data_IF_832529926645
#
_entry.id   IF_832529926645
#
_cell.length_a   1.000
_cell.length_b   1.000
_cell.length_c   1.000
_cell.angle_alpha   90.00
_cell.angle_beta   90.00
_cell.angle_gamma   90.00
#
_symmetry.space_group_name_H-M   'P 1'
#
loop_
_entity.id
_entity.type
_entity.pdbx_description
1 polymer ?
#
# COMPACT_ATOMS: atom_id res chain seq x y z
N UNK A 1 70.17 -38.79 44.97
CA UNK A 1 68.98 -39.19 43.32
C UNK A 1 68.55 -38.30 42.99
N UNK A 2 69.24 -37.50 42.04
CA UNK A 2 68.50 -35.77 41.63
C UNK A 2 67.51 -36.54 40.60
N UNK A 3 66.24 -36.31 40.89
CA UNK A 3 65.30 -36.15 39.20
C UNK A 3 65.29 -34.89 38.69
N UNK A 4 65.40 -35.26 37.64
CA UNK A 4 65.92 -34.32 36.38
C UNK A 4 64.21 -34.28 35.54
N UNK A 5 62.99 -33.05 36.02
CA UNK A 5 61.89 -32.93 35.49
C UNK A 5 62.08 -32.19 33.77
N UNK A 6 62.14 -32.98 33.08
CA UNK A 6 61.77 -32.46 31.70
C UNK A 6 60.23 -31.52 31.55
N UNK A 7 60.39 -30.53 31.37
CA UNK A 7 59.19 -29.69 30.60
C UNK A 7 59.15 -29.42 28.96
N UNK A 8 58.10 -30.52 28.78
CA UNK A 8 57.45 -30.31 27.09
C UNK A 8 56.76 -28.86 27.34
N UNK A 9 57.40 -28.47 26.32
CA UNK A 9 57.06 -27.34 25.71
C UNK A 9 55.22 -27.42 24.41
N UNK A 10 54.49 -27.31 24.29
CA UNK A 10 53.37 -27.30 23.56
C UNK A 10 53.62 -26.25 21.92
N UNK A 11 53.93 -26.87 21.17
CA UNK A 11 54.20 -26.02 19.44
C UNK A 11 52.81 -25.50 19.26
N UNK A 12 52.83 -23.96 19.45
CA UNK A 12 51.06 -23.70 18.72
C UNK A 12 51.36 -23.71 17.19
N UNK A 13 50.20 -24.17 16.62
CA UNK A 13 49.94 -24.50 14.99
C UNK A 13 50.27 -23.00 14.39
N UNK A 14 50.82 -22.99 13.35
CA UNK A 14 50.63 -21.36 12.89
C UNK A 14 49.26 -21.37 11.86
N UNK A 15 48.61 -20.49 12.94
CA UNK A 15 47.35 -19.99 11.52
C UNK A 15 46.95 -18.76 10.64
N UNK A 16 47.58 -19.59 9.62
CA UNK A 16 47.27 -18.40 8.58
C UNK A 16 46.13 -17.86 8.45
N UNK A 17 46.33 -16.65 8.98
CA UNK A 17 45.29 -15.66 8.98
C UNK A 17 44.87 -14.96 7.81
N UNK A 18 45.78 -15.18 7.05
CA UNK A 18 45.80 -14.53 5.59
C UNK A 18 44.30 -15.10 5.11
N UNK A 19 44.70 -16.49 5.15
CA UNK A 19 43.42 -17.29 3.77
C UNK A 19 42.02 -16.97 4.87
N UNK A 20 41.94 -16.69 5.72
CA UNK A 20 40.77 -16.99 6.74
C UNK A 20 39.88 -14.92 6.44
N UNK A 21 40.97 -14.14 6.48
CA UNK A 21 40.65 -12.90 6.06
C UNK A 21 40.37 -13.18 4.70
N UNK A 22 40.86 -13.21 4.01
CA UNK A 22 40.09 -13.88 1.88
C UNK A 22 38.77 -13.86 2.03
N UNK A 23 38.66 -15.28 2.90
CA UNK A 23 37.37 -16.01 3.15
C UNK A 23 36.56 -15.60 3.18
N UNK A 24 36.30 -14.55 4.02
CA UNK A 24 35.57 -13.44 4.99
C UNK A 24 35.22 -12.25 4.49
N UNK A 25 36.13 -11.72 4.32
CA UNK A 25 35.98 -10.85 2.71
C UNK A 25 35.28 -11.08 1.69
N UNK A 26 35.48 -12.59 1.18
CA UNK A 26 35.40 -12.87 0.17
C UNK A 26 33.76 -13.12 0.16
N UNK A 27 32.88 -13.49 1.03
CA UNK A 27 31.61 -13.78 1.70
C UNK A 27 30.96 -12.95 1.58
N UNK A 28 31.35 -12.00 2.36
CA UNK A 28 30.80 -10.46 2.52
C UNK A 28 30.43 -9.89 1.37
N UNK A 29 31.51 -9.72 0.38
CA UNK A 29 31.33 -9.12 -1.00
C UNK A 29 30.08 -9.86 -1.68
N UNK A 30 29.98 -11.26 -1.69
CA UNK A 30 28.76 -11.68 -2.26
C UNK A 30 27.60 -11.58 -2.10
N UNK A 31 26.91 -11.73 -0.90
CA UNK A 31 26.10 -11.53 0.19
C UNK A 31 25.76 -9.49 0.08
N UNK A 32 26.75 -8.48 -0.55
CA UNK A 32 26.41 -7.23 -0.66
C UNK A 32 25.79 -7.16 -2.09
N UNK A 33 26.22 -8.21 -3.02
CA UNK A 33 26.06 -8.52 -4.70
C UNK A 33 24.96 -8.95 -4.71
N UNK A 34 24.17 -9.72 -3.82
CA UNK A 34 23.16 -10.53 -3.70
C UNK A 34 21.95 -9.50 -3.56
N UNK A 35 21.99 -8.40 -2.46
CA UNK A 35 21.15 -7.64 -1.59
C UNK A 35 21.19 -6.55 -3.00
N UNK A 36 21.94 -5.92 -3.79
CA UNK A 36 22.06 -5.14 -4.70
C UNK A 36 21.50 -5.79 -6.28
N UNK A 37 21.21 -6.79 -6.49
CA UNK A 37 20.63 -7.14 -7.12
C UNK A 37 19.54 -7.39 -6.91
N UNK A 38 18.51 -7.53 -5.79
CA UNK A 38 17.30 -7.54 -5.75
C UNK A 38 16.15 -6.19 -5.39
N UNK A 39 17.78 -5.29 -5.53
CA UNK A 39 16.98 -3.61 -5.59
C UNK A 39 16.92 -3.19 -6.88
N UNK A 40 17.65 -3.99 -8.28
CA UNK A 40 17.66 -3.51 -9.37
C UNK A 40 16.19 -3.21 -10.36
N UNK A 41 15.27 -4.06 -9.51
CA UNK A 41 13.99 -3.95 -10.32
C UNK A 41 13.14 -2.18 -9.96
N UNK A 42 13.99 -1.83 -9.34
CA UNK A 42 13.03 -0.33 -8.89
C UNK A 42 13.88 0.91 -8.86
N UNK A 43 15.51 0.28 -8.95
CA UNK A 43 16.35 1.43 -8.86
C UNK A 43 16.18 2.34 -9.92
N UNK A 44 15.71 3.82 -9.78
CA UNK A 44 15.88 5.25 -10.75
C UNK A 44 17.14 5.23 -11.76
N UNK A 45 16.70 5.49 -12.87
CA UNK A 45 17.77 5.55 -13.60
C UNK A 45 18.83 7.13 -13.27
N UNK A 46 20.01 7.04 -13.89
CA UNK A 46 20.37 8.29 -13.52
C UNK A 46 19.69 9.77 -13.74
N UNK A 47 20.14 11.01 -13.21
CA UNK A 47 20.04 11.87 -13.63
C UNK A 47 19.61 12.27 -15.02
N UNK A 48 18.71 12.42 -15.90
CA UNK A 48 18.55 12.57 -17.12
C UNK A 48 16.94 12.39 -17.49
N UNK A 49 16.49 11.22 -17.30
CA UNK A 49 15.29 10.73 -17.76
C UNK A 49 14.52 9.64 -16.72
N UNK A 50 13.90 10.41 -15.44
CA UNK A 50 13.22 10.16 -14.58
C UNK A 50 11.98 9.55 -15.21
N UNK A 51 12.00 7.97 -14.92
CA UNK A 51 10.99 6.91 -15.43
C UNK A 51 9.87 7.28 -14.24
N UNK A 52 8.79 7.90 -14.83
CA UNK A 52 7.26 7.86 -13.71
C UNK A 52 6.65 6.21 -13.95
N UNK A 53 6.86 5.76 -12.63
CA UNK A 53 5.68 4.69 -12.30
C UNK A 53 4.02 4.89 -11.88
N UNK A 54 3.61 4.23 -12.74
CA UNK A 54 2.16 3.87 -12.70
C UNK A 54 1.59 2.87 -11.86
N UNK A 55 1.27 2.57 -10.81
CA UNK A 55 0.02 1.42 -10.38
C UNK A 55 -1.41 1.67 -11.24
N UNK A 56 -1.89 0.77 -11.94
CA UNK A 56 -3.07 0.10 -12.94
C UNK A 56 -3.81 -0.86 -12.39
N UNK A 57 -4.94 -0.59 -12.18
CA UNK A 57 -5.56 -1.79 -12.31
C UNK A 57 -6.43 -2.08 -13.57
N UNK A 58 -6.29 -2.87 -14.07
CA UNK A 58 -6.98 -3.64 -15.46
C UNK A 58 -7.53 -4.75 -15.34
N UNK A 59 -9.12 -4.39 -15.74
CA UNK A 59 -9.50 -6.01 -16.08
C UNK A 59 -10.47 -6.55 -17.50
N UNK A 60 -11.08 -7.13 -17.86
CA UNK A 60 -11.63 -7.16 -19.07
C UNK A 60 -13.07 -7.17 -18.53
N UNK A 61 -13.85 -6.99 -19.20
CA UNK A 61 -15.52 -7.06 -19.13
C UNK A 61 -16.24 -8.31 -19.45
N UNK A 62 -15.66 -9.34 -20.14
CA UNK A 62 -16.55 -10.38 -20.19
C UNK A 62 -15.81 -11.49 -19.09
N UNK A 63 -14.79 -10.67 -17.52
CA UNK A 63 -14.56 -11.83 -17.17
C UNK A 63 -13.03 -12.34 -17.52
N UNK A 64 -12.77 -12.72 -18.63
CA UNK A 64 -11.91 -13.76 -18.97
C UNK A 64 -10.25 -12.89 -18.26
N UNK A 65 -9.91 -14.12 -17.60
CA UNK A 65 -8.16 -13.95 -17.07
C UNK A 65 -6.94 -13.81 -17.30
N UNK A 66 -7.63 -13.68 -19.12
CA UNK A 66 -6.24 -13.17 -20.03
C UNK A 66 -5.35 -11.60 -19.51
N UNK A 67 -4.22 -11.68 -19.74
CA UNK A 67 -3.38 -10.57 -19.25
C UNK A 67 -3.66 -9.45 -20.16
N UNK A 68 -4.04 -8.41 -20.09
CA UNK A 68 -4.29 -7.40 -20.34
C UNK A 68 -2.46 -6.55 -20.78
N UNK A 69 -2.23 -5.98 -22.25
CA UNK A 69 -1.30 -5.88 -22.59
C UNK A 69 -0.67 -4.12 -22.67
N UNK A 70 0.77 -4.01 -23.15
CA UNK A 70 0.15 -2.68 -23.16
C UNK A 70 -0.09 -1.54 -24.59
N UNK A 71 -0.61 -2.99 -25.37
CA UNK A 71 -1.13 -1.94 -26.73
C UNK A 71 -2.20 -2.04 -26.65
N UNK A 72 -3.18 -2.66 -25.90
CA UNK A 72 -4.68 -2.07 -25.05
C UNK A 72 -5.30 -1.61 -24.15
N UNK A 73 -4.09 -0.44 -24.08
CA UNK A 73 -4.07 0.39 -22.76
C UNK A 73 -3.38 1.98 -23.44
N UNK A 74 -4.06 3.02 -23.21
CA UNK A 74 -3.47 4.36 -23.41
C UNK A 74 -3.31 5.04 -22.12
N UNK A 75 -1.97 5.70 -21.70
CA UNK A 75 -1.98 6.69 -20.94
C UNK A 75 -2.17 7.81 -21.64
N UNK A 76 -2.52 9.08 -20.75
CA UNK A 76 -2.45 10.44 -20.75
C UNK A 76 -2.07 10.90 -19.83
N UNK A 77 -1.05 12.09 -19.48
CA UNK A 77 -0.94 12.85 -18.66
C UNK A 77 -0.57 14.46 -19.51
N UNK A 78 -1.58 14.98 -18.02
CA UNK A 78 -1.89 16.57 -18.16
C UNK A 78 -2.34 16.21 -19.89
N UNK A 79 -3.59 15.53 -19.97
CA UNK A 79 -3.82 15.69 -21.99
C UNK A 79 -3.00 15.40 -22.78
N UNK A 80 -1.90 15.26 -22.72
CA UNK A 80 -0.46 14.67 -24.12
C UNK A 80 -0.84 13.17 -23.48
N UNK A 81 -0.78 12.29 -24.74
CA UNK A 81 -0.72 10.83 -24.80
C UNK A 81 0.69 10.48 -24.50
N UNK A 82 1.28 9.65 -23.55
CA UNK A 82 2.18 9.33 -23.45
C UNK A 82 2.79 8.17 -24.18
N UNK A 83 4.19 7.53 -24.77
CA UNK A 83 4.59 5.84 -24.60
C UNK A 83 4.78 5.13 -23.62
N UNK A 84 4.15 4.42 -23.08
CA UNK A 84 4.24 3.39 -22.34
C UNK A 84 5.69 2.66 -22.57
N UNK A 85 6.54 2.51 -21.91
CA UNK A 85 7.85 2.03 -21.98
C UNK A 85 7.77 0.67 -21.36
N UNK A 86 7.06 0.47 -20.33
CA UNK A 86 6.42 -0.99 -19.21
C UNK A 86 5.32 -1.30 -19.14
N UNK A 87 4.53 -2.17 -19.08
CA UNK A 87 3.24 -2.23 -18.80
C UNK A 87 3.31 -3.73 -18.95
N UNK A 88 3.20 -4.42 -17.12
CA UNK A 88 3.39 -5.92 -16.57
C UNK A 88 2.08 -6.33 -15.33
N UNK A 89 2.28 -7.16 -15.19
CA UNK A 89 1.40 -7.46 -14.31
C UNK A 89 2.32 -7.24 -12.68
N UNK A 90 1.78 -6.93 -11.92
CA UNK A 90 2.84 -6.70 -10.51
C UNK A 90 2.61 -8.22 -9.28
N UNK A 91 3.61 -9.28 -9.84
CA UNK A 91 3.62 -10.12 -8.84
C UNK A 91 3.70 -9.59 -7.33
N UNK A 92 4.17 -8.83 -6.86
CA UNK A 92 4.73 -8.48 -5.51
C UNK A 92 3.25 -9.16 -4.34
N UNK A 93 3.61 -9.14 -3.31
CA UNK A 93 2.83 -9.24 -2.35
C UNK A 93 2.23 -8.16 -2.09
N UNK A 94 1.40 -7.87 -1.28
CA UNK A 94 0.84 -6.70 -0.96
C UNK A 94 0.96 -6.35 0.42
N UNK A 95 1.21 -5.19 1.08
CA UNK A 95 1.13 -4.45 2.38
C UNK A 95 -0.20 -4.01 2.57
N UNK A 96 -1.55 -4.12 3.09
CA UNK A 96 -2.68 -3.69 2.90
C UNK A 96 -2.67 -2.92 4.13
N UNK A 97 -3.71 -1.84 4.55
CA UNK A 97 -3.62 -1.37 5.99
C UNK A 97 -5.35 -1.67 5.88
N UNK A 98 -5.82 -2.00 7.04
CA UNK A 98 -7.03 -1.83 7.25
C UNK A 98 -7.19 -0.59 8.41
N UNK A 99 -7.90 0.42 7.85
CA UNK A 99 -8.44 1.43 8.76
C UNK A 99 -9.78 1.54 8.99
N UNK A 100 -9.62 1.56 9.73
CA UNK A 100 -11.30 0.95 11.17
C UNK A 100 -11.57 2.46 11.84
N UNK A 101 -12.74 2.96 10.95
CA UNK A 101 -13.46 3.99 12.18
C UNK A 101 -13.76 3.22 13.37
N UNK A 102 -13.30 3.43 14.69
CA UNK A 102 -13.85 3.13 15.45
C UNK A 102 -14.66 4.17 16.55
N UNK A 103 -14.84 5.51 15.57
CA UNK A 103 -15.37 6.73 16.32
C UNK A 103 -16.84 5.87 17.47
N UNK A 104 -17.12 6.73 18.50
CA UNK A 104 -18.38 6.40 18.75
C UNK A 104 -19.89 6.99 18.30
N UNK A 105 -19.51 7.64 17.29
CA UNK A 105 -20.62 8.05 16.16
C UNK A 105 -20.89 7.23 15.02
N UNK A 106 -19.79 6.67 14.96
CA UNK A 106 -20.53 5.13 13.78
C UNK A 106 -21.46 4.29 13.70
N UNK A 107 -22.17 4.36 12.63
CA UNK A 107 -23.65 3.61 12.44
C UNK A 107 -23.55 2.06 12.06
N UNK A 108 -21.95 1.52 12.72
CA UNK A 108 -21.98 0.03 12.69
C UNK A 108 -21.31 -0.28 13.80
N UNK A 109 -22.05 -1.27 14.67
CA UNK A 109 -21.45 -1.82 15.57
C UNK A 109 -20.34 -2.34 16.10
N UNK A 110 -19.30 -2.65 17.17
CA UNK A 110 -17.92 -2.89 17.37
C UNK A 110 -18.09 -4.69 16.47
N UNK A 111 -19.14 -5.39 16.89
CA UNK A 111 -19.10 -6.74 15.85
C UNK A 111 -18.93 -6.90 14.53
N UNK A 112 -19.77 -5.89 13.80
CA UNK A 112 -19.85 -5.51 12.74
C UNK A 112 -18.86 -5.31 11.40
N UNK A 113 -17.96 -4.34 12.55
CA UNK A 113 -16.74 -3.81 12.04
C UNK A 113 -15.35 -5.12 12.32
N UNK A 114 -15.54 -6.00 13.41
CA UNK A 114 -14.70 -6.77 13.31
C UNK A 114 -14.99 -7.29 12.43
N UNK A 115 -15.82 -8.42 11.86
CA UNK A 115 -16.17 -9.16 11.28
C UNK A 115 -15.71 -8.73 9.79
N UNK A 116 -15.81 -7.40 9.25
CA UNK A 116 -15.68 -7.01 8.03
C UNK A 116 -14.29 -6.98 7.58
N UNK A 117 -13.71 -6.77 9.09
CA UNK A 117 -12.35 -6.85 9.33
C UNK A 117 -11.53 -8.27 9.22
N UNK A 118 -12.10 -9.24 9.44
CA UNK A 118 -11.73 -10.47 10.05
C UNK A 118 -11.95 -11.31 8.13
N UNK A 119 -12.95 -10.36 7.72
CA UNK A 119 -12.48 -10.95 6.15
C UNK A 119 -11.68 -10.85 5.23
N UNK A 120 -11.04 -9.85 5.78
CA UNK A 120 -9.45 -9.86 4.66
C UNK A 120 -8.61 -10.61 5.57
N UNK A 121 -8.48 -10.75 6.34
CA UNK A 121 -7.76 -11.57 7.13
C UNK A 121 -7.71 -13.42 6.45
N UNK A 122 -8.85 -13.52 5.88
CA UNK A 122 -9.30 -14.91 5.28
C UNK A 122 -9.26 -14.74 3.66
N UNK A 123 -9.06 -14.40 3.37
CA UNK A 123 -8.67 -14.13 1.91
C UNK A 123 -7.30 -13.34 1.52
N UNK A 124 -6.34 -12.84 2.59
CA UNK A 124 -5.53 -12.71 1.76
C UNK A 124 -4.06 -13.65 0.96
N UNK A 125 -3.52 -13.78 0.27
CA UNK A 125 -2.76 -14.75 -0.21
C UNK A 125 -1.37 -14.97 0.75
N UNK A 126 -0.25 -16.06 0.24
CA UNK A 126 0.83 -16.23 0.51
C UNK A 126 1.73 -15.35 0.71
N UNK A 127 2.36 -14.01 1.53
CA UNK A 127 3.42 -13.21 1.24
C UNK A 127 2.64 -12.04 1.64
N UNK A 128 1.31 -11.48 1.71
CA UNK A 128 0.10 -10.64 2.22
C UNK A 128 0.62 -10.31 3.16
N UNK A 129 0.46 -9.09 3.67
CA UNK A 129 0.09 -8.76 5.42
C UNK A 129 -0.82 -7.51 5.22
N UNK A 130 -1.38 -8.14 6.51
CA UNK A 130 -1.71 -6.89 7.07
C UNK A 130 -1.28 -6.22 8.39
N UNK A 131 -2.02 -4.85 8.17
CA UNK A 131 -1.30 -4.00 9.46
C UNK A 131 -3.02 -3.48 9.81
N UNK A 132 -3.64 -3.54 11.04
CA UNK A 132 -4.74 -2.90 11.68
C UNK A 132 -4.70 -2.21 12.30
N UNK A 133 -4.96 -0.88 11.58
CA UNK A 133 -5.54 0.19 12.53
C UNK A 133 -7.02 0.34 12.98
N UNK A 134 -7.12 0.94 14.38
CA UNK A 134 -8.21 1.88 14.22
C UNK A 134 -8.20 3.15 14.54
N UNK A 135 -9.02 4.04 14.53
CA UNK A 135 -8.59 5.73 14.35
C UNK A 135 -10.52 6.04 14.82
N UNK A 136 -10.22 7.02 15.65
CA UNK A 136 -10.72 8.41 16.70
C UNK A 136 -10.35 8.95 16.67
N UNK A 137 -9.96 10.22 18.22
CA UNK A 137 -9.25 11.42 18.33
C UNK A 137 -7.58 10.75 16.96
N UNK A 138 -7.16 9.41 17.36
CA UNK A 138 -5.95 9.62 17.15
C UNK A 138 -6.11 7.96 16.58
N UNK A 139 -4.86 7.89 15.35
CA UNK A 139 -4.60 6.27 15.20
C UNK A 139 -4.25 5.43 16.09
N UNK A 140 -4.13 4.17 16.13
CA UNK A 140 -3.77 3.30 16.92
C UNK A 140 -3.96 1.89 16.44
N UNK A 141 -2.18 1.22 16.23
CA UNK A 141 -2.47 -0.04 15.83
C UNK A 141 -3.02 -1.50 16.86
N UNK A 142 -3.67 -1.97 15.91
CA UNK A 142 -5.01 -2.94 16.65
C UNK A 142 -3.65 -4.11 16.75
N UNK A 143 -3.46 -4.69 15.26
CA UNK A 143 -2.60 -6.02 15.02
C UNK A 143 -1.47 -4.67 14.20
N UNK A 144 -0.66 -5.39 13.73
CA UNK A 144 1.44 -4.89 13.81
C UNK A 144 1.00 -5.73 12.63
N UNK A 145 1.88 -5.55 11.81
CA UNK A 145 1.71 -6.54 10.52
C UNK A 145 2.15 -7.64 10.32
N UNK A 146 0.78 -8.38 9.98
CA UNK A 146 0.83 -10.09 9.93
C UNK A 146 0.00 -10.39 8.77
N UNK A 147 -0.11 -11.88 8.96
CA UNK A 147 -0.99 -13.08 8.17
C UNK A 147 -1.13 -14.28 9.03
N UNK A 148 -1.22 -13.76 10.16
CA UNK A 148 -1.71 -15.08 11.32
C UNK A 148 -3.17 -14.59 11.70
N UNK A 149 -4.13 -15.02 11.15
CA UNK A 149 -6.01 -15.06 11.24
C UNK A 149 -6.10 -15.16 12.28
N UNK A 150 -5.40 -16.04 13.08
CA UNK A 150 -5.86 -16.66 15.05
C UNK A 150 -5.29 -15.14 15.35
N UNK A 151 -3.90 -14.43 15.59
CA UNK A 151 -3.66 -13.25 16.15
C UNK A 151 -4.20 -11.72 16.48
N UNK A 152 -4.92 -12.21 14.73
CA UNK A 152 -5.81 -10.83 14.26
C UNK A 152 -7.07 -10.91 15.43
N UNK A 153 -7.33 -12.06 15.09
CA UNK A 153 -8.97 -12.51 15.90
C UNK A 153 -8.60 -12.24 17.38
N UNK A 154 -7.27 -13.00 17.78
CA UNK A 154 -6.96 -12.02 19.23
C UNK A 154 -7.34 -10.97 19.43
N UNK A 155 -6.45 -10.20 18.76
CA UNK A 155 -6.25 -8.71 19.14
C UNK A 155 -7.36 -7.80 18.51
N UNK A 156 -8.18 -8.09 17.70
CA UNK A 156 -9.67 -7.30 17.40
C UNK A 156 -10.21 -7.39 18.50
N UNK A 157 -10.02 -8.17 19.84
CA UNK A 157 -11.35 -8.75 21.17
C UNK A 157 -10.83 -7.13 21.74
N UNK A 158 -9.57 -6.33 21.62
CA UNK A 158 -9.77 -5.32 22.45
C UNK A 158 -10.13 -3.91 21.47
N UNK A 159 -10.63 -4.15 20.40
CA UNK A 159 -11.30 -3.27 19.23
C UNK A 159 -12.41 -2.58 20.03
N UNK A 160 -12.44 -1.11 20.57
CA UNK A 160 -13.87 -0.77 21.40
C UNK A 160 -14.13 0.63 20.62
N UNK A 161 -15.05 1.32 20.33
CA UNK A 161 -15.43 2.10 19.55
C UNK A 161 -15.52 3.63 20.95
N UNK A 162 -15.14 4.08 20.69
CA UNK A 162 -14.10 5.97 21.76
C UNK A 162 -14.32 7.20 20.73
N UNK A 163 -14.45 8.34 21.08
CA UNK A 163 -13.74 9.67 20.84
C UNK A 163 -14.42 9.87 19.07
N UNK A 164 -13.72 10.86 18.52
CA UNK A 164 -14.45 11.65 16.78
C UNK A 164 -13.57 10.91 16.10
N UNK A 165 -14.23 10.79 14.87
CA UNK A 165 -13.57 10.30 13.84
C UNK A 165 -12.43 11.25 13.32
N UNK A 166 -11.33 11.35 13.71
CA UNK A 166 -10.22 11.93 12.78
C UNK A 166 -10.01 11.32 11.47
N UNK A 167 -10.55 11.21 10.83
CA UNK A 167 -10.49 10.26 9.16
C UNK A 167 -9.05 10.83 8.82
N UNK A 168 -8.68 12.29 8.58
CA UNK A 168 -7.97 12.61 7.48
C UNK A 168 -6.20 12.53 8.29
N UNK A 169 -6.30 12.55 9.78
CA UNK A 169 -5.00 13.02 10.29
C UNK A 169 -4.65 11.28 10.58
N UNK A 170 -5.38 10.19 10.58
CA UNK A 170 -5.32 8.96 10.52
C UNK A 170 -5.12 8.60 9.31
N UNK A 171 -5.53 8.45 7.97
CA UNK A 171 -5.16 8.37 6.87
C UNK A 171 -3.94 9.12 5.83
N UNK A 172 -3.45 10.23 6.74
CA UNK A 172 -1.90 10.96 6.59
C UNK A 172 -0.85 10.23 7.39
N UNK A 173 -1.29 9.90 8.77
CA UNK A 173 -0.52 8.96 9.58
C UNK A 173 0.08 7.42 9.04
N UNK A 174 -1.11 6.84 8.33
CA UNK A 174 -0.84 5.40 8.20
C UNK A 174 -0.47 5.65 6.47
N UNK A 175 -0.17 6.55 5.99
CA UNK A 175 0.43 7.15 4.58
C UNK A 175 1.84 7.37 4.88
N UNK A 176 2.22 8.00 5.80
CA UNK A 176 3.41 8.72 6.22
C UNK A 176 4.30 7.58 6.91
N UNK A 177 4.00 7.21 8.09
CA UNK A 177 4.15 6.35 8.76
C UNK A 177 4.69 4.84 8.75
N UNK A 178 3.62 3.87 7.94
CA UNK A 178 3.26 2.59 7.98
C UNK A 178 3.40 2.67 6.28
N UNK A 179 3.14 3.15 5.28
CA UNK A 179 3.29 2.93 3.81
C UNK A 179 4.63 3.90 3.05
N UNK A 180 4.60 4.88 3.20
CA UNK A 180 6.06 5.37 2.88
C UNK A 180 7.42 4.66 2.92
N UNK A 181 7.93 3.86 3.62
CA UNK A 181 8.90 3.37 3.97
C UNK A 181 9.17 2.02 3.51
N UNK A 182 7.70 1.62 2.71
CA UNK A 182 7.43 -0.19 2.34
C UNK A 182 7.30 0.48 0.38
N UNK A 183 7.83 1.70 0.08
CA UNK A 183 7.42 2.12 -1.10
C UNK A 183 7.99 1.01 -2.82
N UNK A 184 8.91 0.00 -2.45
CA UNK A 184 8.98 -0.95 -3.58
C UNK A 184 7.73 -2.19 -3.28
N UNK A 185 6.98 -2.68 -2.14
CA UNK A 185 6.35 -3.34 -2.69
C UNK A 185 4.63 -2.49 -3.33
N UNK A 186 3.77 -3.56 -3.19
CA UNK A 186 1.98 -3.45 -3.55
C UNK A 186 1.55 -2.47 -2.10
N UNK A 187 1.22 -1.40 -2.40
CA UNK A 187 0.35 -1.17 -1.03
C UNK A 187 -0.97 -0.50 -1.21
N UNK A 188 -1.42 -0.52 -0.32
CA UNK A 188 -3.01 0.13 -0.27
C UNK A 188 -3.95 -0.10 1.20
N UNK A 189 -4.66 1.11 1.49
CA UNK A 189 -5.25 1.13 1.99
C UNK A 189 -6.95 0.63 1.78
N UNK A 190 -7.32 0.05 2.83
CA UNK A 190 -9.04 -0.54 2.90
C UNK A 190 -9.58 0.59 4.71
N UNK A 191 -10.19 1.46 3.90
CA UNK A 191 -11.33 1.95 4.84
C UNK A 191 -12.26 1.87 5.18
N UNK A 192 -12.46 1.08 6.31
CA UNK A 192 -13.81 0.98 6.88
C UNK A 192 -14.64 1.73 7.62
N UNK A 193 -15.39 2.95 7.17
CA UNK A 193 -16.31 3.85 7.39
C UNK A 193 -16.72 4.74 6.56
N UNK A 194 -17.58 5.43 6.58
CA UNK A 194 -18.31 6.50 6.17
C UNK A 194 -18.34 7.44 5.79
N UNK A 195 -17.15 7.97 6.32
CA UNK A 195 -15.99 9.17 5.28
C UNK A 195 -16.57 10.21 5.78
N UNK A 196 -17.08 10.46 6.96
CA UNK A 196 -16.80 11.61 8.09
C UNK A 196 -15.70 12.08 8.78
N UNK A 197 -15.39 12.95 8.15
CA UNK A 197 -14.36 13.86 9.36
C UNK A 197 -14.60 14.27 10.52
N UNK A 198 -14.04 14.03 11.59
CA UNK A 198 -14.37 15.61 12.72
C UNK A 198 -13.38 15.74 13.82
N UNK A 199 -12.58 16.93 13.01
CA UNK A 199 -11.61 17.39 14.07
C UNK A 199 -9.88 17.16 13.25
N UNK A 200 -9.41 16.88 12.45
CA UNK A 200 -8.64 16.83 11.74
C UNK A 200 -7.82 17.83 11.55
N UNK A 201 -6.41 17.76 12.02
CA UNK A 201 -5.18 18.92 11.43
C UNK A 201 -5.18 19.17 10.57
N UNK A 202 -4.66 18.01 9.83
CA UNK A 202 -4.58 17.97 8.15
C UNK A 202 -5.90 18.28 7.35
N UNK A 203 -5.67 18.84 6.44
CA UNK A 203 -6.99 19.53 5.21
C UNK A 203 -7.14 17.85 4.08
N UNK A 204 -8.41 17.41 3.72
CA UNK A 204 -8.12 16.43 2.74
C UNK A 204 -7.54 16.57 1.60
N UNK A 205 -7.06 17.85 1.24
CA UNK A 205 -6.74 17.67 -0.12
C UNK A 205 -4.95 17.19 -0.39
N UNK A 206 -4.37 17.79 1.36
CA UNK A 206 -3.14 17.25 1.35
C UNK A 206 -3.11 15.53 1.94
N UNK A 207 -3.73 15.15 2.42
CA UNK A 207 -3.91 13.80 2.37
C UNK A 207 -4.07 13.04 0.98
N UNK A 208 -4.93 13.57 0.17
CA UNK A 208 -5.32 13.40 -1.12
C UNK A 208 -3.85 12.90 -2.11
N UNK A 209 -2.95 13.91 -1.85
CA UNK A 209 -1.71 14.84 -2.38
C UNK A 209 -0.82 13.51 -2.12
N UNK A 210 -0.85 13.67 -0.59
CA UNK A 210 0.32 12.51 -0.26
C UNK A 210 0.09 10.79 -0.56
N UNK A 211 -1.38 10.64 -0.78
CA UNK A 211 -1.83 9.47 -1.45
C UNK A 211 -1.21 9.52 -3.14
N UNK A 212 -1.73 9.86 -3.67
CA UNK A 212 -0.90 10.28 -5.35
C UNK A 212 -0.03 10.30 -5.17
N UNK A 213 0.80 10.79 -4.57
CA UNK A 213 2.26 11.11 -4.62
C UNK A 213 3.23 9.85 -4.36
N UNK A 214 2.64 9.15 -3.58
CA UNK A 214 3.24 7.79 -3.46
C UNK A 214 2.48 6.88 -4.09
N UNK A 215 1.16 6.68 -4.69
CA UNK A 215 0.42 5.51 -5.61
C UNK A 215 0.01 4.67 -4.97
N UNK A 216 -0.44 5.19 -3.80
CA UNK A 216 -1.21 4.49 -2.82
C UNK A 216 -2.54 4.15 -3.24
N UNK A 217 -3.33 3.04 -3.50
CA UNK A 217 -4.32 2.77 -3.83
C UNK A 217 -5.41 2.79 -2.10
N UNK A 218 -6.90 3.59 -2.48
CA UNK A 218 -7.74 3.25 -0.93
C UNK A 218 -8.67 2.59 -1.78
N UNK A 219 -9.18 1.79 -1.11
CA UNK A 219 -10.95 1.36 -1.17
C UNK A 219 -11.38 1.30 0.26
N UNK A 220 -12.52 1.51 -0.10
CA UNK A 220 -13.56 1.66 0.88
C UNK A 220 -14.98 0.87 1.05
N UNK A 221 -15.26 0.35 2.46
CA UNK A 221 -15.99 -0.53 2.90
C UNK A 221 -16.99 0.54 3.55
N UNK A 222 -18.10 1.09 2.73
CA UNK A 222 -18.35 2.10 3.24
C UNK A 222 -19.91 1.71 4.05
N UNK A 223 -19.51 2.36 5.32
CA UNK A 223 -20.72 2.40 6.35
C UNK A 223 -21.94 3.64 6.18
N UNK A 224 -23.26 3.23 6.94
CA UNK A 224 -24.40 4.36 6.30
C UNK A 224 -23.78 5.50 7.02
N UNK A 225 -24.11 6.93 6.40
CA UNK A 225 -24.05 8.10 6.72
C UNK A 225 -24.45 8.15 7.60
N UNK A 226 -23.80 8.88 8.65
CA UNK A 226 -24.27 9.31 9.70
C UNK A 226 -24.77 10.62 9.93
N UNK A 227 -24.59 11.15 9.12
CA UNK A 227 -24.87 12.34 9.15
C UNK A 227 -26.58 12.86 8.09
N UNK A 228 -26.96 11.87 8.07
CA UNK A 228 -27.88 12.56 6.60
C UNK A 228 -28.11 13.66 6.25
N UNK A 229 -26.76 13.86 5.33
CA UNK A 229 -26.39 15.21 4.48
C UNK A 229 -26.57 16.11 5.75
N UNK A 230 -26.08 16.96 6.74
CA UNK A 230 -26.38 17.74 7.37
C UNK A 230 -24.97 18.11 8.00
N UNK A 231 -24.27 18.89 7.03
CA UNK A 231 -22.97 19.23 7.44
C UNK A 231 -22.61 20.49 7.05
N UNK A 232 -21.28 21.23 8.03
CA UNK A 232 -21.15 22.18 8.13
C UNK A 232 -20.17 22.84 6.26
N UNK A 233 -20.36 23.95 6.23
CA UNK A 233 -20.02 24.17 4.76
C UNK A 233 -18.17 24.02 4.26
N UNK A 234 -17.88 24.47 5.54
CA UNK A 234 -16.09 24.36 5.14
C UNK A 234 -15.40 22.84 5.21
N UNK A 235 -16.47 21.51 5.33
CA UNK A 235 -15.94 20.36 5.23
C UNK A 235 -16.21 19.41 4.10
N UNK A 236 -15.61 18.93 3.15
CA UNK A 236 -15.95 17.50 2.27
C UNK A 236 -17.47 17.28 2.78
N UNK A 237 -18.64 17.02 1.98
CA UNK A 237 -19.82 16.31 3.03
C UNK A 237 -19.20 14.59 2.62
N UNK A 238 -19.15 13.51 3.57
CA UNK A 238 -18.84 12.35 4.10
C UNK A 238 -18.78 11.60 2.75
N UNK A 239 -20.04 11.97 1.91
CA UNK A 239 -19.81 10.89 0.90
C UNK A 239 -18.53 11.36 -0.65
N UNK A 240 -18.67 12.47 -0.40
CA UNK A 240 -17.60 13.35 -1.14
C UNK A 240 -16.19 12.83 -0.91
N UNK A 241 -15.97 12.61 0.19
CA UNK A 241 -14.65 11.96 0.81
C UNK A 241 -14.06 10.91 0.34
N UNK A 242 -15.53 10.04 0.15
CA UNK A 242 -15.33 8.57 -0.06
C UNK A 242 -14.92 8.64 -1.76
N UNK A 243 -16.31 9.56 -2.99
CA UNK A 243 -15.92 9.54 -4.24
C UNK A 243 -14.44 9.94 -4.26
N UNK A 244 -14.20 10.75 -3.78
CA UNK A 244 -12.48 11.67 -4.02
C UNK A 244 -11.44 10.52 -3.57
N UNK A 245 -11.89 10.00 -2.90
CA UNK A 245 -10.71 9.03 -2.01
C UNK A 245 -10.36 7.88 -3.29
N UNK A 246 -11.42 7.14 -3.15
CA UNK A 246 -11.60 6.34 -4.41
C UNK A 246 -11.04 6.57 -5.93
N UNK A 247 -12.10 7.99 -6.50
CA UNK A 247 -11.64 7.75 -7.91
C UNK A 247 -10.01 8.68 -7.58
N UNK A 248 -10.16 9.39 -6.60
CA UNK A 248 -8.56 9.80 -6.73
C UNK A 248 -7.16 9.18 -6.85
N UNK A 249 -7.51 7.76 -6.17
CA UNK A 249 -6.44 6.60 -6.16
C UNK A 249 -6.60 5.39 -6.51
N UNK A 250 -7.74 5.59 -7.82
CA UNK A 250 -8.23 4.52 -8.46
C UNK A 250 -8.78 3.08 -7.71
N UNK A 251 -9.02 3.31 -6.90
CA UNK A 251 -9.96 2.31 -6.04
C UNK A 251 -10.96 2.24 -6.25
N UNK A 252 -12.39 1.75 -5.21
CA UNK A 252 -13.55 1.16 -5.37
C UNK A 252 -14.16 1.31 -3.88
N UNK A 253 -15.14 1.15 -4.10
CA UNK A 253 -16.53 1.97 -2.74
C UNK A 253 -17.31 0.11 -2.95
N UNK A 254 -17.23 -0.28 -1.69
CA UNK A 254 -18.19 -1.48 -1.39
C UNK A 254 -18.94 -1.41 0.04
N UNK A 255 -20.01 -2.01 -0.07
CA UNK A 255 -20.81 -2.02 0.79
C UNK A 255 -20.57 -2.24 1.86
N UNK A 256 -20.84 -2.22 3.35
CA UNK A 256 -20.75 -2.59 4.77
C UNK A 256 -21.14 -3.58 5.19
N UNK A 257 -22.35 -4.56 4.35
CA UNK A 257 -23.24 -5.30 4.08
C UNK A 257 -22.87 -6.42 3.65
N UNK A 258 -21.68 -6.84 2.77
CA UNK A 258 -21.39 -8.15 2.32
C UNK A 258 -20.05 -6.81 2.50
N UNK A 259 -19.43 -7.48 3.63
CA UNK A 259 -17.81 -7.47 3.71
C UNK A 259 -16.94 -9.04 3.50
N UNK A 260 -17.67 -9.97 2.82
CA UNK A 260 -17.07 -11.27 2.73
C UNK A 260 -16.93 -10.42 0.84
N UNK A 261 -17.84 -9.90 0.09
CA UNK A 261 -17.35 -9.79 -1.23
C UNK A 261 -16.55 -9.02 -1.67
N UNK A 262 -16.86 -7.70 -0.56
CA UNK A 262 -15.49 -7.06 -1.15
C UNK A 262 -14.23 -7.00 -0.33
N UNK A 263 -13.87 -8.43 0.44
CA UNK A 263 -12.77 -8.60 1.18
C UNK A 263 -11.97 -9.38 -0.68
N UNK A 264 -12.66 -10.50 -1.16
CA UNK A 264 -12.63 -11.18 -2.01
C UNK A 264 -11.99 -10.72 -3.42
N UNK A 265 -13.38 -9.53 -3.61
CA UNK A 265 -12.99 -8.35 -4.80
C UNK A 265 -11.56 -7.49 -5.08
N UNK A 266 -10.95 -7.07 -3.80
CA UNK A 266 -10.32 -6.65 -3.51
C UNK A 266 -8.98 -7.72 -3.58
N UNK A 267 -8.88 -8.57 -2.66
CA UNK A 267 -7.90 -9.31 -2.81
C UNK A 267 -7.29 -9.86 -4.09
N UNK A 268 -8.55 -10.30 -4.52
CA UNK A 268 -8.07 -10.93 -6.35
C UNK A 268 -7.78 -9.72 -6.83
N UNK A 269 -8.47 -8.55 -7.05
CA UNK A 269 -7.61 -7.25 -7.59
C UNK A 269 -6.44 -7.21 -7.53
N UNK A 270 -5.73 -6.88 -6.63
CA UNK A 270 -4.57 -6.86 -5.89
C UNK A 270 -3.63 -8.03 -6.48
N UNK A 271 -4.11 -9.40 -6.24
CA UNK A 271 -3.61 -10.22 -6.79
C UNK A 271 -2.95 -10.26 -8.61
N UNK A 272 -4.38 -10.13 -8.89
CA UNK A 272 -4.71 -10.29 -10.77
C UNK A 272 -4.73 -9.72 -11.72
N UNK A 273 -5.17 -8.73 -11.29
CA UNK A 273 -5.30 -7.45 -12.07
C UNK A 273 -4.78 -5.99 -11.56
N UNK A 274 -3.88 -6.50 -10.98
CA UNK A 274 -2.63 -4.97 -10.76
C UNK A 274 -1.17 -5.19 -11.87
N UNK A 275 -1.14 -4.14 -12.38
CA UNK A 275 -0.31 -4.02 -13.17
C UNK A 275 0.86 -2.50 -12.78
N UNK A 276 2.18 -2.37 -13.37
CA UNK A 276 3.06 -1.38 -13.21
C UNK A 276 3.23 -1.16 -14.57
N UNK A 277 2.85 0.20 -14.80
CA UNK A 277 2.83 0.59 -15.64
C UNK A 277 4.69 1.61 -15.74
N UNK A 278 5.42 2.02 -16.55
CA UNK A 278 6.32 3.05 -16.85
C UNK A 278 6.09 3.86 -17.93
N UNK A 279 6.67 5.18 -18.04
CA UNK A 279 6.69 5.95 -19.15
C UNK A 279 8.05 7.04 -18.76
N UNK A 280 7.86 7.66 -19.53
CA UNK A 280 8.38 8.87 -19.42
C UNK A 280 7.87 9.82 -20.02
N UNK A 281 7.40 10.74 -18.75
CA UNK A 281 6.69 11.90 -19.18
C UNK A 281 7.17 12.90 -20.13
N UNK A 282 6.82 13.44 -21.13
CA UNK A 282 6.97 14.22 -22.21
C UNK A 282 5.98 15.77 -22.67
N UNK A 283 6.63 16.57 -22.86
CA UNK A 283 5.79 17.54 -22.86
C UNK A 283 4.66 18.33 -21.99
N UNK A 284 5.21 17.79 -20.66
CA UNK A 284 4.07 18.28 -19.29
C UNK A 284 4.85 18.97 -18.47
N UNK A 285 4.02 20.13 -17.73
CA UNK A 285 4.89 20.57 -16.57
C UNK A 285 5.13 20.16 -15.30
N UNK A 286 6.41 19.80 -14.54
CA UNK A 286 6.41 19.38 -13.15
C UNK A 286 5.73 19.86 -12.40
N UNK A 287 6.29 20.85 -12.06
CA UNK A 287 5.68 22.23 -10.73
C UNK A 287 4.78 22.69 -10.63
N UNK A 288 3.56 22.10 -11.37
CA UNK A 288 2.05 21.55 -11.35
C UNK A 288 1.63 20.75 -11.17
N UNK A 289 0.34 19.90 -10.46
CA UNK A 289 -0.57 18.94 -10.51
C UNK A 289 -1.03 18.35 -11.78
N UNK A 290 -0.82 17.25 -12.16
CA UNK A 290 -1.09 16.78 -13.91
C UNK A 290 -1.99 15.88 -13.54
N UNK A 291 -3.24 15.97 -13.96
CA UNK A 291 -4.35 14.46 -14.65
C UNK A 291 -3.50 13.56 -15.14
N UNK A 292 -4.18 12.47 -14.57
CA UNK A 292 -3.73 11.17 -15.01
C UNK A 292 -4.74 10.30 -15.74
N UNK A 293 -4.87 10.18 -17.07
CA UNK A 293 -5.77 9.18 -17.00
C UNK A 293 -5.48 8.12 -18.14
N UNK A 294 -5.44 7.02 -17.39
CA UNK A 294 -5.36 5.18 -18.04
C UNK A 294 -6.95 4.62 -18.78
N UNK A 295 -6.56 4.72 -20.28
CA UNK A 295 -7.34 4.22 -20.82
C UNK A 295 -7.49 2.78 -21.18
N UNK A 296 -8.65 1.91 -21.18
CA UNK A 296 -8.72 0.04 -22.15
C UNK A 296 -9.24 0.35 -23.01
N UNK A 297 -9.07 -0.18 -23.99
CA UNK A 297 -9.79 -0.42 -25.28
C UNK A 297 -10.64 -1.18 -24.94
N UNK A 298 -11.96 -1.15 -26.05
CA UNK A 298 -12.65 -1.78 -26.19
C UNK A 298 -13.12 -3.00 -25.41
N UNK A 299 -13.89 -3.20 -24.21
CA UNK A 299 -13.81 -4.74 -23.27
C UNK A 299 -12.96 -4.14 -21.84
N UNK A 300 -11.55 -3.90 -22.20
CA UNK A 300 -11.18 -3.27 -21.30
C UNK A 300 -11.85 -2.21 -20.43
N UNK A 301 -11.56 -2.57 -18.45
CA UNK A 301 -11.87 -1.35 -17.62
C UNK A 301 -10.54 -1.13 -16.98
N UNK A 302 -10.18 0.10 -17.04
CA UNK A 302 -8.65 0.59 -16.40
C UNK A 302 -8.58 1.50 -15.19
N UNK A 303 -7.96 1.86 -14.89
CA UNK A 303 -8.21 2.56 -13.06
C UNK A 303 -6.76 2.77 -13.00
N UNK A 304 -6.43 3.81 -12.39
CA UNK A 304 -5.49 4.45 -11.60
C UNK A 304 -5.58 5.73 -11.13
N UNK A 305 -4.39 6.81 -10.05
CA UNK A 305 -4.36 7.73 -9.85
C UNK A 305 -5.17 8.26 -10.69
N UNK A 306 -6.04 9.41 -10.62
CA UNK A 306 -6.40 10.42 -10.97
C UNK A 306 -5.42 12.06 -11.13
N UNK A 307 -4.72 11.77 -10.32
CA UNK A 307 -3.87 13.12 -10.56
C UNK A 307 -2.02 12.91 -10.62
N UNK A 308 -1.13 13.26 -10.66
CA UNK A 308 0.80 13.33 -9.96
C UNK A 308 0.37 14.61 -9.80
N UNK A 309 0.91 14.93 -8.26
CA UNK A 309 0.85 15.82 -7.55
C UNK A 309 2.44 16.58 -8.04
N UNK A 310 3.28 17.60 -8.06
CA UNK A 310 4.31 18.18 -8.31
C UNK A 310 5.05 17.71 -6.96
N UNK A 311 6.67 16.92 -7.15
CA UNK A 311 7.62 16.68 -6.70
C UNK A 311 7.88 17.87 -5.42
#
# INVERSE_FOLDING_TARGET
MRVTNHRITPTKPAQNSAVWRALVFLSTAILLAATLAAQAGRRGHPAGETSALLNVVATRKDGSKATVTSKEISLFDNGVEQSIKNFSPDPSPARMVLLVDNSLTIRADVAKLEAATLEFAYEIYDGDKLLIVGYDNAAEIVSDWTDDVKKIETELKSFRKKGDPHLFDALYAVTEDALRPLSAQKRTIIVISDGLDRGSKIKFNDVLSALQLLDITVYMIQAPDRTRGAIRRDVPKPLQVVEKLVEGTGGQVFPIEDPREAAKAICDELRRDRYVLSYLPQSVPYSEPRPILVVGDSGITARSKAMQPPE
#
